data_IF_780893092072
#
_entry.id   IF_780893092072
#
_cell.length_a   1.000
_cell.length_b   1.000
_cell.length_c   1.000
_cell.angle_alpha   90.00
_cell.angle_beta   90.00
_cell.angle_gamma   90.00
#
_symmetry.space_group_name_H-M   'P 1'
#
loop_
_entity.id
_entity.type
_entity.pdbx_description
1 polymer ?
#
# COMPACT_ATOMS: atom_id res chain seq x y z
N UNK A 1 -28.05 44.70 29.02
CA UNK A 1 -28.23 43.89 28.29
C UNK A 1 -27.39 43.58 27.18
N UNK A 2 -26.08 43.08 27.16
CA UNK A 2 -25.14 42.78 26.13
C UNK A 2 -26.00 41.66 25.12
N UNK A 3 -26.09 42.43 23.84
CA UNK A 3 -26.52 41.75 22.53
C UNK A 3 -24.83 40.91 22.00
N UNK A 4 -24.63 39.90 21.57
CA UNK A 4 -23.22 39.45 20.87
C UNK A 4 -22.93 40.11 19.72
N UNK A 5 -21.86 40.84 19.39
CA UNK A 5 -21.97 41.28 17.89
C UNK A 5 -21.27 39.90 17.17
N UNK A 6 -22.83 39.74 16.70
CA UNK A 6 -22.26 38.87 14.91
C UNK A 6 -21.15 39.48 14.58
N UNK A 7 -20.43 39.23 14.52
CA UNK A 7 -18.98 38.98 13.12
C UNK A 7 -19.84 38.58 12.00
N UNK A 8 -19.62 39.28 11.02
CA UNK A 8 -20.51 38.71 9.79
C UNK A 8 -19.15 37.79 9.00
N UNK A 9 -19.72 36.80 8.83
CA UNK A 9 -19.05 35.67 8.36
C UNK A 9 -18.57 36.30 7.06
N UNK A 10 -16.77 36.29 7.20
CA UNK A 10 -16.07 36.32 5.69
C UNK A 10 -16.50 35.80 4.43
N UNK A 11 -17.36 36.40 3.54
CA UNK A 11 -17.55 35.56 2.62
C UNK A 11 -16.38 34.90 1.52
N UNK A 12 -16.69 33.66 1.60
CA UNK A 12 -15.66 32.92 0.85
C UNK A 12 -15.70 32.76 -0.42
N UNK A 13 -14.84 33.46 -1.17
CA UNK A 13 -15.17 33.60 -2.77
C UNK A 13 -15.99 32.59 -3.31
N UNK A 14 -17.14 32.38 -4.07
CA UNK A 14 -17.34 31.17 -4.75
C UNK A 14 -16.43 30.47 -4.84
N UNK A 15 -15.64 30.77 -5.97
CA UNK A 15 -14.11 30.09 -6.89
C UNK A 15 -13.20 29.11 -5.87
N UNK A 16 -13.28 29.59 -4.82
CA UNK A 16 -12.49 28.50 -3.64
C UNK A 16 -13.69 27.70 -2.99
N UNK A 17 -14.49 27.41 -3.35
CA UNK A 17 -15.50 26.96 -2.66
C UNK A 17 -15.89 25.76 -4.07
N UNK A 18 -15.88 26.47 -5.08
CA UNK A 18 -15.72 25.24 -6.45
C UNK A 18 -14.71 24.41 -6.61
N UNK A 19 -13.27 24.76 -6.14
CA UNK A 19 -12.23 23.71 -5.63
C UNK A 19 -11.94 23.30 -4.60
N UNK A 20 -12.33 23.58 -3.89
CA UNK A 20 -12.67 22.36 -2.86
C UNK A 20 -13.81 21.28 -3.16
N UNK A 21 -14.68 22.31 -3.54
CA UNK A 21 -15.85 20.97 -3.83
C UNK A 21 -15.19 20.19 -4.97
N UNK A 22 -14.71 20.74 -6.27
CA UNK A 22 -13.89 19.64 -6.69
C UNK A 22 -12.81 18.67 -6.48
N UNK A 23 -12.30 18.92 -5.59
CA UNK A 23 -11.40 18.27 -4.47
C UNK A 23 -11.50 17.04 -3.75
N UNK A 24 -13.43 17.82 -3.48
CA UNK A 24 -13.69 16.75 -2.17
C UNK A 24 -14.61 15.29 -3.10
N UNK A 25 -15.27 16.34 -4.56
CA UNK A 25 -16.13 15.37 -5.63
C UNK A 25 -14.98 14.39 -6.09
N UNK A 26 -13.38 15.11 -6.58
CA UNK A 26 -12.69 13.77 -6.66
C UNK A 26 -12.14 13.28 -6.05
N UNK A 27 -12.07 13.16 -4.30
CA UNK A 27 -11.79 12.69 -3.72
C UNK A 27 -12.96 11.62 -3.10
N UNK A 28 -14.34 11.41 -4.00
CA UNK A 28 -14.90 10.36 -3.27
C UNK A 28 -15.45 9.76 -4.19
N UNK A 29 -14.15 10.27 -5.72
CA UNK A 29 -14.89 8.86 -6.80
C UNK A 29 -13.40 8.59 -7.16
N UNK A 30 -12.80 7.95 -6.00
CA UNK A 30 -11.80 6.48 -7.03
C UNK A 30 -12.89 5.82 -7.91
N UNK A 31 -12.81 5.83 -8.80
CA UNK A 31 -13.98 5.23 -10.29
C UNK A 31 -14.17 3.93 -9.34
N UNK A 32 -15.14 3.60 -9.63
CA UNK A 32 -16.06 1.96 -9.20
C UNK A 32 -15.07 1.12 -9.73
N UNK A 33 -14.55 1.34 -10.93
CA UNK A 33 -13.22 0.40 -11.83
C UNK A 33 -12.50 0.33 -11.19
N UNK A 34 -11.55 1.36 -10.43
CA UNK A 34 -10.15 1.57 -10.09
C UNK A 34 -10.20 1.17 -8.62
N UNK A 35 -11.11 0.85 -7.57
CA UNK A 35 -11.79 0.48 -6.58
C UNK A 35 -11.56 -0.83 -7.12
N UNK A 36 -12.32 -1.45 -7.76
CA UNK A 36 -12.89 -3.28 -7.66
C UNK A 36 -11.22 -3.58 -8.22
N UNK A 37 -10.17 -2.91 -9.21
CA UNK A 37 -9.38 -3.25 -9.76
C UNK A 37 -8.24 -3.49 -8.39
N UNK A 38 -8.16 -2.75 -7.43
CA UNK A 38 -7.32 -2.38 -6.14
C UNK A 38 -7.41 -3.84 -5.20
N UNK A 39 -9.13 -4.04 -5.24
CA UNK A 39 -9.54 -4.84 -4.38
C UNK A 39 -8.92 -6.13 -4.86
N UNK A 40 -9.61 -6.35 -6.32
CA UNK A 40 -8.98 -7.61 -6.72
C UNK A 40 -7.73 -7.75 -6.99
N UNK A 41 -6.58 -6.51 -6.96
CA UNK A 41 -4.86 -7.04 -6.85
C UNK A 41 -4.75 -7.77 -5.60
N UNK A 42 -5.28 -6.84 -4.44
CA UNK A 42 -5.04 -7.21 -3.39
C UNK A 42 -5.42 -8.43 -2.62
N UNK A 43 -6.51 -9.03 -3.47
CA UNK A 43 -7.17 -10.77 -3.21
C UNK A 43 -6.30 -11.44 -3.88
N UNK A 44 -5.50 -11.24 -4.72
CA UNK A 44 -4.67 -12.24 -5.70
C UNK A 44 -3.52 -12.92 -4.89
N UNK A 45 -3.12 -12.16 -3.64
CA UNK A 45 -2.39 -13.75 -2.98
C UNK A 45 -2.42 -12.66 -1.69
N UNK A 46 -1.91 -13.72 -0.77
CA UNK A 46 -1.55 -13.56 0.64
C UNK A 46 -0.47 -12.14 1.33
N UNK A 47 0.52 -11.91 -0.13
CA UNK A 47 1.42 -11.01 -0.01
C UNK A 47 1.12 -9.79 -0.84
N UNK A 48 1.04 -8.71 -0.94
CA UNK A 48 0.66 -7.94 -2.35
C UNK A 48 1.59 -6.98 -2.26
N UNK A 49 2.66 -6.40 -3.08
CA UNK A 49 2.97 -5.00 -3.18
C UNK A 49 3.09 -4.07 -4.12
N UNK A 50 2.39 -2.75 -4.01
CA UNK A 50 2.18 -2.19 -5.03
C UNK A 50 3.80 -1.57 -5.14
N UNK A 51 4.23 -1.15 -5.89
CA UNK A 51 5.89 -0.71 -6.19
C UNK A 51 5.97 0.30 -7.68
N UNK A 52 7.26 0.82 -7.74
CA UNK A 52 7.38 1.69 -8.89
C UNK A 52 8.64 0.44 -9.83
N UNK A 53 8.31 0.18 -10.78
CA UNK A 53 8.42 -0.83 -11.68
C UNK A 53 8.24 -2.35 -11.30
N UNK A 54 9.31 -3.49 -11.37
CA UNK A 54 8.91 -5.07 -11.29
C UNK A 54 10.03 -5.76 -10.00
N UNK A 55 10.00 -6.62 -8.96
CA UNK A 55 10.70 -7.46 -8.50
C UNK A 55 12.20 -7.34 -9.45
N UNK A 56 12.08 -7.90 -10.30
CA UNK A 56 13.62 -7.93 -11.27
C UNK A 56 14.03 -6.59 -11.49
N UNK A 57 13.38 -5.55 -11.91
CA UNK A 57 14.07 -4.18 -12.28
C UNK A 57 13.01 -2.80 -11.49
N UNK A 58 13.40 -2.77 -10.22
CA UNK A 58 12.92 -1.84 -9.64
C UNK A 58 13.15 -0.01 -9.86
N UNK A 59 12.44 0.34 -9.83
CA UNK A 59 12.59 1.92 -10.62
C UNK A 59 12.69 2.84 -9.64
N UNK A 60 12.74 2.73 -8.17
CA UNK A 60 13.19 3.66 -7.17
C UNK A 60 14.29 2.86 -5.86
N UNK A 61 14.65 3.46 -4.92
CA UNK A 61 15.09 2.88 -4.02
C UNK A 61 14.80 2.30 -3.27
N UNK A 62 13.27 3.25 -2.98
CA UNK A 62 12.20 2.47 -1.83
C UNK A 62 11.60 1.16 -2.28
N UNK A 63 11.03 0.94 -3.91
CA UNK A 63 10.42 -0.20 -3.87
C UNK A 63 11.30 -1.21 -3.93
N UNK A 64 12.81 -1.05 -4.33
CA UNK A 64 14.31 -1.96 -4.40
C UNK A 64 14.62 -2.54 -2.67
N UNK A 65 14.45 -1.54 -2.00
CA UNK A 65 14.61 -2.21 -0.10
C UNK A 65 13.32 -2.55 -0.02
N UNK A 66 12.61 -2.31 -0.25
CA UNK A 66 11.34 -3.43 0.43
C UNK A 66 11.20 -4.87 -0.52
N UNK A 67 11.65 -4.87 -1.82
CA UNK A 67 11.89 -6.05 -2.53
C UNK A 67 12.87 -6.62 -1.88
N UNK A 68 14.33 -6.01 -1.42
CA UNK A 68 15.54 -7.00 -0.44
C UNK A 68 14.92 -7.11 0.67
N UNK A 69 13.77 -6.74 1.49
CA UNK A 69 13.47 -6.71 2.70
C UNK A 69 12.69 -8.43 2.46
N UNK A 70 11.86 -8.21 1.97
CA UNK A 70 10.72 -9.57 1.68
C UNK A 70 11.38 -10.47 0.86
N UNK A 71 12.43 -10.27 0.31
CA UNK A 71 13.53 -11.37 -0.43
C UNK A 71 13.99 -12.48 0.90
N UNK A 72 14.63 -11.17 2.07
CA UNK A 72 15.50 -11.60 3.04
C UNK A 72 15.02 -12.41 4.34
N UNK A 73 12.88 -11.95 4.19
CA UNK A 73 12.25 -12.98 5.10
C UNK A 73 11.95 -14.15 4.34
N UNK A 74 12.46 -14.44 3.24
CA UNK A 74 12.09 -15.84 2.38
C UNK A 74 10.51 -16.21 1.99
N UNK A 75 9.93 -14.83 1.80
CA UNK A 75 8.71 -14.64 1.02
C UNK A 75 8.75 -15.73 -0.44
N UNK A 76 7.76 -16.79 0.04
CA UNK A 76 7.45 -17.58 -1.19
C UNK A 76 7.04 -17.05 -2.76
N UNK A 77 7.27 -16.86 -3.63
CA UNK A 77 7.12 -16.28 -5.10
C UNK A 77 5.61 -16.73 -5.28
N UNK A 78 5.15 -18.21 -4.94
CA UNK A 78 4.04 -18.69 -5.32
C UNK A 78 2.85 -17.59 -4.35
N UNK A 79 3.22 -17.21 -3.30
CA UNK A 79 2.27 -16.31 -2.48
C UNK A 79 1.83 -14.61 -2.57
N UNK A 80 3.38 -14.53 -3.55
CA UNK A 80 3.63 -13.11 -3.75
C UNK A 80 3.14 -12.50 -5.08
N UNK A 81 2.17 -11.39 -5.14
CA UNK A 81 1.62 -10.61 -6.59
C UNK A 81 2.55 -9.55 -6.30
N UNK A 82 3.31 -8.50 -7.62
CA UNK A 82 3.64 -7.15 -7.39
C UNK A 82 3.04 -6.60 -8.38
N UNK A 83 2.34 -5.10 -8.38
CA UNK A 83 2.07 -4.33 -9.19
C UNK A 83 2.72 -2.84 -9.51
N UNK A 84 2.97 -2.97 -10.59
CA UNK A 84 3.94 -2.05 -11.61
C UNK A 84 2.78 -0.91 -11.20
N UNK A 85 2.89 -0.02 -10.72
CA UNK A 85 1.94 1.50 -10.35
C UNK A 85 2.35 2.13 -11.34
N UNK A 86 3.77 2.17 -12.35
CA UNK A 86 4.29 3.12 -12.96
C UNK A 86 3.89 2.90 -14.89
N UNK A 87 2.98 1.96 -14.85
CA UNK A 87 2.40 1.62 -16.19
C UNK A 87 0.65 1.44 -16.04
N UNK A 88 -0.03 1.95 -14.99
CA UNK A 88 -1.00 2.84 -14.76
C UNK A 88 -1.27 3.68 -13.78
N UNK A 89 -1.44 5.12 -14.60
CA UNK A 89 -1.51 6.32 -13.62
C UNK A 89 -2.76 6.46 -12.97
N UNK A 90 -3.57 5.61 -13.38
CA UNK A 90 -4.77 5.74 -12.21
C UNK A 90 -4.86 4.81 -11.36
N UNK A 91 -3.98 3.91 -11.40
CA UNK A 91 -4.23 2.64 -10.54
C UNK A 91 -2.78 3.40 -9.67
N UNK A 92 -1.83 4.25 -9.48
CA UNK A 92 -0.87 5.05 -8.78
C UNK A 92 -1.75 5.99 -8.26
N UNK A 93 -2.40 6.68 -8.56
CA UNK A 93 -3.08 7.40 -7.72
C UNK A 93 -4.05 7.10 -6.89
N UNK A 94 -5.00 6.11 -7.51
CA UNK A 94 -6.01 5.15 -6.90
C UNK A 94 -5.52 4.39 -5.38
N UNK A 95 -4.54 4.12 -5.64
CA UNK A 95 -3.47 3.17 -4.66
C UNK A 95 -3.29 4.03 -3.49
N UNK A 96 -3.23 5.13 -3.79
CA UNK A 96 -2.87 6.35 -2.48
C UNK A 96 -4.01 6.43 -2.27
N UNK A 97 -5.10 6.88 -2.98
CA UNK A 97 -6.56 7.36 -2.37
C UNK A 97 -7.16 6.20 -1.60
N UNK A 98 -7.06 5.14 -1.99
CA UNK A 98 -7.32 3.55 -1.63
C UNK A 98 -6.84 3.44 0.19
N UNK A 99 -5.62 3.46 0.10
CA UNK A 99 -4.75 3.47 1.51
C UNK A 99 -4.95 4.82 2.20
N UNK A 100 -5.06 5.56 1.89
CA UNK A 100 -5.29 7.12 2.57
C UNK A 100 -3.67 7.05 2.95
N UNK A 101 -2.67 6.69 2.28
CA UNK A 101 -1.44 6.87 2.17
C UNK A 101 -1.15 7.33 0.88
N UNK A 102 0.27 8.18 1.40
CA UNK A 102 0.56 9.09 0.23
C UNK A 102 1.61 8.62 -0.41
N UNK A 103 1.91 7.56 -0.15
CA UNK A 103 3.50 6.69 -1.01
C UNK A 103 3.50 5.87 -1.15
N UNK A 104 4.86 5.31 -2.88
CA UNK A 104 4.70 4.03 -2.88
C UNK A 104 6.07 3.51 -2.63
N UNK A 105 6.52 1.99 -1.87
CA UNK A 105 5.50 1.37 -2.45
C UNK A 105 4.41 1.01 -1.27
N UNK A 106 3.73 0.00 -1.40
CA UNK A 106 2.73 -0.39 -0.40
C UNK A 106 2.26 -1.86 -0.53
N UNK A 107 2.30 -2.05 0.91
CA UNK A 107 2.47 -3.66 1.53
C UNK A 107 1.13 -3.87 1.63
N UNK A 108 0.75 -5.32 1.50
CA UNK A 108 -0.67 -5.61 1.91
C UNK A 108 -0.12 -7.15 2.20
N UNK A 109 -0.18 -7.37 3.64
CA UNK A 109 -0.77 -9.34 3.94
C UNK A 109 -2.16 -9.66 4.14
N UNK A 110 -2.67 -10.67 3.54
CA UNK A 110 -4.14 -10.66 4.19
C UNK A 110 -5.06 -9.78 4.05
N UNK A 111 -5.24 -9.24 2.75
CA UNK A 111 -5.90 -8.01 2.30
C UNK A 111 -5.74 -6.78 3.87
N UNK A 112 -4.30 -6.89 3.97
CA UNK A 112 -4.48 -5.84 5.28
C UNK A 112 -3.46 -4.83 4.70
N UNK A 113 -3.82 -3.68 5.39
CA UNK A 113 -2.53 -2.68 4.64
C UNK A 113 -1.11 -2.70 5.30
N UNK A 114 -0.14 -2.74 5.77
CA UNK A 114 0.50 -2.80 6.25
C UNK A 114 1.64 -1.58 6.24
N UNK A 115 1.72 -1.01 5.63
CA UNK A 115 2.59 0.50 5.22
C UNK A 115 3.63 0.40 4.21
N UNK A 116 4.45 1.12 4.53
CA UNK A 116 5.63 1.66 3.51
C UNK A 116 6.96 1.23 3.68
N UNK A 117 7.74 1.67 2.91
CA UNK A 117 9.22 1.04 3.20
C UNK A 117 9.74 1.59 4.44
N UNK A 118 9.29 2.53 5.10
CA UNK A 118 9.74 2.54 6.54
C UNK A 118 9.58 1.90 7.42
N UNK A 119 7.52 2.01 7.53
CA UNK A 119 7.00 0.62 8.17
C UNK A 119 7.82 -0.93 8.37
N UNK A 120 7.50 -0.70 7.10
CA UNK A 120 8.34 -2.50 6.29
C UNK A 120 9.65 -2.66 7.17
N UNK A 121 10.69 -1.67 6.86
CA UNK A 121 11.93 -1.94 7.70
C UNK A 121 12.11 -1.73 9.23
N UNK A 122 10.96 -1.19 9.64
CA UNK A 122 10.98 -1.05 11.04
C UNK A 122 10.55 -2.47 11.66
N UNK A 123 9.69 -2.68 10.95
CA UNK A 123 9.01 -4.57 11.19
C UNK A 123 9.96 -5.33 11.34
N UNK A 124 10.75 -5.15 9.76
CA UNK A 124 11.90 -6.29 9.79
C UNK A 124 13.04 -6.31 10.62
N UNK A 125 13.40 -5.03 11.78
CA UNK A 125 14.10 -5.09 12.36
C UNK A 125 14.26 -5.32 13.90
N UNK A 126 12.29 -5.35 14.03
CA UNK A 126 11.92 -5.83 15.67
C UNK A 126 11.44 -7.31 15.26
N UNK A 127 11.71 -7.53 14.29
CA UNK A 127 10.74 -9.15 13.95
C UNK A 127 9.63 -9.44 13.41
N UNK A 128 8.91 -8.42 14.01
CA UNK A 128 7.24 -8.31 13.76
C UNK A 128 7.27 -8.41 12.22
N UNK A 129 7.73 -8.08 11.08
CA UNK A 129 7.60 -8.78 9.69
C UNK A 129 7.68 -10.24 9.64
N UNK A 130 8.55 -11.05 10.24
CA UNK A 130 9.00 -12.34 9.99
C UNK A 130 7.49 -13.15 10.79
N UNK A 131 6.59 -12.24 11.68
CA UNK A 131 5.53 -13.34 12.74
C UNK A 131 4.82 -12.76 11.47
N UNK A 132 4.26 -12.14 11.17
CA UNK A 132 3.14 -10.96 10.17
C UNK A 132 3.38 -12.99 8.88
N UNK A 133 4.39 -12.31 8.44
CA UNK A 133 4.79 -13.42 7.24
C UNK A 133 4.40 -14.80 7.17
N UNK A 134 4.74 -15.11 8.37
CA UNK A 134 4.53 -16.81 9.04
C UNK A 134 2.92 -16.81 9.44
N UNK A 135 2.31 -16.10 10.26
CA UNK A 135 0.42 -16.34 9.67
C UNK A 135 0.15 -15.98 9.16
N UNK A 136 0.74 -15.43 7.68
CA UNK A 136 -0.02 -15.45 6.73
C UNK A 136 0.22 -16.73 5.83
N UNK A 137 1.51 -17.29 6.50
CA UNK A 137 1.35 -18.69 6.02
C UNK A 137 2.31 -18.42 4.17
N UNK A 138 2.98 -16.86 4.18
CA UNK A 138 3.73 -16.81 3.19
C UNK A 138 5.35 -17.21 2.80
N UNK A 139 5.58 -17.80 3.91
CA UNK A 139 6.87 -17.91 3.54
C UNK A 139 7.39 -19.07 2.78
N UNK A 140 8.56 -19.68 2.48
CA UNK A 140 8.69 -20.65 1.45
C UNK A 140 8.85 -21.70 2.93
N UNK A 141 8.48 -23.11 2.82
CA UNK A 141 8.32 -24.37 3.64
C UNK A 141 9.87 -24.45 3.67
N UNK A 142 10.01 -24.38 4.71
CA UNK A 142 11.14 -24.70 5.58
C UNK A 142 11.64 -26.26 5.01
N UNK A 143 12.54 -26.98 4.15
CA UNK A 143 13.04 -27.88 3.61
C UNK A 143 13.26 -28.97 4.85
N UNK A 144 12.39 -29.89 5.25
CA UNK A 144 12.73 -30.48 6.36
C UNK A 144 14.18 -31.46 5.28
N UNK A 145 15.21 -31.40 6.08
CA UNK A 145 16.97 -31.96 5.31
C UNK A 145 16.24 -33.63 5.87
N UNK A 146 15.47 -34.09 5.02
CA UNK A 146 15.96 -35.69 5.67
C UNK A 146 17.41 -36.01 5.84
N UNK A 147 17.57 -36.09 7.43
CA UNK A 147 18.71 -36.71 7.99
C UNK A 147 18.86 -38.24 7.29
N UNK A 148 19.70 -38.44 6.26
CA UNK A 148 19.84 -39.65 5.74
C UNK A 148 20.73 -40.12 6.70
N UNK A 149 20.80 -40.78 7.51
CA UNK A 149 20.92 -41.58 9.02
C UNK A 149 20.89 -43.11 7.47
N UNK A 150 23.01 -42.62 7.55
CA UNK A 150 23.29 -44.37 7.12
C UNK A 150 23.92 -45.22 8.10
#
# INVERSE_FOLDING_TARGET
MFLPKFNPIRSFSPILRAKTLLRYQNRMYLSTEIRRAIEDAIESAPVVLFMKGTPEFPKCGFSRATIGLLGNQGVDPAKFAAYNVLEDPELREGIKEFSEWPTIPQLYVNKEFIGGCDVITSMARSGELADLLEEAQALVPEEEEETKDR
#
